data_IF_158607073402
#
_entry.id   IF_158607073402
#
_cell.length_a   1.000
_cell.length_b   1.000
_cell.length_c   1.000
_cell.angle_alpha   90.00
_cell.angle_beta   90.00
_cell.angle_gamma   90.00
#
_symmetry.space_group_name_H-M   'P 1'
#
loop_
_entity.id
_entity.type
_entity.pdbx_description
1 polymer ?
#
# COMPACT_ATOMS: atom_id res chain seq x y z
N UNK A 1 0.87 13.53 13.16
CA UNK A 1 2.05 14.69 13.60
C UNK A 1 1.79 15.54 12.09
N UNK A 2 1.20 17.27 11.41
CA UNK A 2 1.44 17.59 10.48
C UNK A 2 2.78 18.22 10.57
N UNK A 3 3.55 17.70 9.15
CA UNK A 3 4.79 18.41 8.92
C UNK A 3 5.79 16.80 8.56
N UNK A 4 5.61 16.04 9.26
CA UNK A 4 6.97 15.33 9.11
C UNK A 4 6.94 14.62 7.47
N UNK A 5 6.02 14.30 6.70
CA UNK A 5 5.70 13.63 5.38
C UNK A 5 6.59 14.97 4.33
N UNK A 6 5.90 16.40 5.04
CA UNK A 6 6.70 17.79 4.33
C UNK A 6 8.31 17.46 4.06
N UNK A 7 8.75 17.12 5.32
CA UNK A 7 9.92 17.35 5.93
C UNK A 7 10.75 16.37 5.19
N UNK A 8 10.58 15.36 4.97
CA UNK A 8 10.75 14.04 4.04
C UNK A 8 11.16 14.12 2.56
N UNK A 9 10.02 15.11 2.08
CA UNK A 9 9.66 15.46 0.90
C UNK A 9 10.66 16.33 0.54
N UNK A 10 10.97 17.04 1.17
CA UNK A 10 11.69 18.36 0.87
C UNK A 10 13.51 17.76 0.90
N UNK A 11 13.80 16.69 2.04
CA UNK A 11 15.16 16.09 1.37
C UNK A 11 15.09 14.99 -0.10
N UNK A 12 13.88 14.93 -0.39
CA UNK A 12 13.99 14.45 -1.58
C UNK A 12 15.15 14.78 -2.84
N UNK A 13 15.93 14.04 -3.62
CA UNK A 13 16.72 14.58 -4.69
C UNK A 13 16.10 15.16 -5.84
N UNK A 14 16.20 15.63 -6.62
CA UNK A 14 15.19 15.97 -7.78
C UNK A 14 15.53 14.41 -8.63
N UNK A 15 13.98 14.22 -9.21
CA UNK A 15 13.52 13.05 -10.06
C UNK A 15 13.38 11.59 -9.21
N UNK A 16 14.04 11.92 -7.93
CA UNK A 16 13.76 10.31 -7.21
C UNK A 16 11.83 9.89 -6.83
N UNK A 17 11.15 10.85 -6.95
CA UNK A 17 10.25 10.70 -6.71
C UNK A 17 9.32 10.26 -8.24
N UNK A 18 10.07 10.43 -9.23
CA UNK A 18 9.17 10.31 -10.76
C UNK A 18 9.67 8.95 -11.15
N UNK A 19 11.40 8.03 -10.73
CA UNK A 19 11.65 7.38 -10.70
C UNK A 19 10.80 6.00 -10.27
N UNK A 20 10.68 6.46 -8.48
CA UNK A 20 9.71 5.50 -7.81
C UNK A 20 8.68 5.36 -8.33
N UNK A 21 7.53 6.60 -8.50
CA UNK A 21 6.76 5.70 -9.18
C UNK A 21 6.16 5.48 -10.21
N UNK A 22 7.58 5.43 -11.21
CA UNK A 22 7.21 4.94 -12.42
C UNK A 22 7.55 3.64 -12.25
N UNK A 23 8.61 3.14 -11.54
CA UNK A 23 8.94 1.56 -11.28
C UNK A 23 7.55 1.20 -10.68
N UNK A 24 6.98 1.70 -9.62
CA UNK A 24 5.67 0.82 -8.97
C UNK A 24 4.68 0.67 -10.41
N UNK A 25 4.24 2.24 -11.18
CA UNK A 25 3.64 1.99 -12.32
C UNK A 25 3.55 0.63 -13.04
N UNK A 26 5.20 0.75 -13.51
CA UNK A 26 5.74 -0.78 -14.07
C UNK A 26 6.08 -1.93 -14.04
N UNK A 27 4.94 -1.85 -12.60
CA UNK A 27 5.54 -3.40 -12.07
C UNK A 27 3.77 -3.87 -12.45
N UNK A 28 3.52 -4.80 -13.12
CA UNK A 28 3.05 -5.72 -13.71
C UNK A 28 2.72 -6.98 -12.94
N UNK A 29 3.47 -7.55 -12.13
CA UNK A 29 3.25 -8.90 -12.02
C UNK A 29 2.86 -9.39 -10.42
N UNK A 30 1.86 -8.20 -9.59
CA UNK A 30 1.37 -8.32 -8.87
C UNK A 30 0.64 -9.49 -8.36
N UNK A 31 -0.43 -9.91 -8.93
CA UNK A 31 -0.96 -10.97 -9.23
C UNK A 31 -0.23 -11.95 -9.12
N UNK A 32 0.91 -12.18 -10.12
CA UNK A 32 1.36 -13.78 -10.29
C UNK A 32 2.48 -13.57 -8.65
N UNK A 33 3.01 -12.90 -8.40
CA UNK A 33 3.81 -12.98 -7.43
C UNK A 33 3.02 -13.08 -5.64
N UNK A 34 1.62 -12.69 -5.95
CA UNK A 34 0.50 -12.87 -4.61
C UNK A 34 0.57 -14.46 -4.64
N UNK A 35 0.48 -15.11 -5.37
CA UNK A 35 -0.21 -16.59 -6.17
C UNK A 35 1.11 -17.52 -5.29
N UNK A 36 2.10 -16.95 -5.42
CA UNK A 36 3.41 -17.67 -4.62
C UNK A 36 3.42 -17.65 -3.32
N UNK A 37 2.82 -16.84 -2.72
CA UNK A 37 3.06 -16.92 -1.12
C UNK A 37 2.68 -17.84 -0.75
N UNK A 38 3.28 -18.84 0.34
CA UNK A 38 2.86 -20.00 0.66
C UNK A 38 2.46 -19.62 2.57
N UNK A 39 2.49 -18.86 2.38
CA UNK A 39 2.34 -18.49 4.32
C UNK A 39 0.87 -18.05 4.35
N UNK A 40 0.46 -18.17 5.45
CA UNK A 40 -0.65 -16.89 5.59
C UNK A 40 -0.49 -15.39 5.69
N UNK A 41 -1.19 -14.72 4.93
CA UNK A 41 -0.96 -13.10 5.02
C UNK A 41 -2.24 -12.40 5.67
N UNK A 42 -1.76 -11.62 6.00
CA UNK A 42 -2.57 -10.83 6.68
C UNK A 42 -2.85 -9.02 5.78
N UNK A 43 -4.01 -8.79 5.56
CA UNK A 43 -4.11 -7.45 4.73
C UNK A 43 -4.49 -6.51 5.65
N UNK A 44 -4.07 -5.55 6.06
CA UNK A 44 -4.63 -4.52 6.85
C UNK A 44 -4.47 -3.26 5.48
N UNK A 45 -5.58 -2.73 5.98
CA UNK A 45 -6.44 -1.85 5.35
C UNK A 45 -6.86 -0.74 5.62
N UNK A 46 -6.71 0.64 5.34
CA UNK A 46 -7.48 1.76 5.54
C UNK A 46 -8.67 2.37 4.79
N UNK A 47 -9.75 2.52 5.64
CA UNK A 47 -10.79 1.96 4.94
C UNK A 47 -11.29 3.91 3.95
N UNK A 48 -10.12 4.58 4.75
CA UNK A 48 -10.46 5.84 3.92
C UNK A 48 -9.31 6.27 2.75
N UNK A 49 -8.56 5.04 2.56
CA UNK A 49 -7.46 5.23 1.78
C UNK A 49 -7.81 5.64 0.46
N UNK A 50 -6.81 6.36 -0.04
CA UNK A 50 -7.59 7.31 -1.62
C UNK A 50 -5.85 7.06 -2.46
N UNK A 51 -5.21 6.67 -1.51
CA UNK A 51 -3.82 6.54 -2.71
C UNK A 51 -3.97 4.93 -3.37
N UNK A 52 -4.50 3.93 -2.42
CA UNK A 52 -4.33 2.49 -2.39
C UNK A 52 -5.41 2.02 -1.90
N UNK A 53 -6.66 2.34 -2.60
CA UNK A 53 -8.18 2.36 -1.85
C UNK A 53 -8.27 0.99 -2.06
N UNK A 54 -9.29 0.33 -0.96
CA UNK A 54 -9.44 -1.16 -0.79
C UNK A 54 -9.65 -2.13 -1.81
N UNK A 55 -10.81 -1.56 -2.32
CA UNK A 55 -11.57 -2.16 -3.69
C UNK A 55 -10.01 -2.25 -4.41
N UNK A 56 -9.37 -1.66 -4.76
CA UNK A 56 -8.07 -1.92 -5.69
C UNK A 56 -7.23 -3.33 -4.92
N UNK A 57 -7.27 -3.19 -3.79
CA UNK A 57 -6.82 -5.06 -3.48
C UNK A 57 -7.47 -6.38 -3.80
N UNK A 58 -8.70 -6.44 -4.38
CA UNK A 58 -9.23 -7.24 -5.49
C UNK A 58 -8.30 -8.58 -6.06
N UNK A 59 -7.71 -7.90 -6.82
CA UNK A 59 -6.96 -9.04 -7.66
C UNK A 59 -5.65 -9.70 -6.73
N UNK A 60 -5.15 -8.63 -5.63
CA UNK A 60 -4.37 -9.22 -4.75
C UNK A 60 -4.99 -10.34 -4.10
N UNK A 61 -5.94 -9.78 -3.47
CA UNK A 61 -6.65 -10.94 -2.32
C UNK A 61 -6.98 -12.06 -3.45
N UNK A 62 -7.91 -12.11 -4.29
CA UNK A 62 -7.69 -13.11 -5.18
C UNK A 62 -6.86 -14.01 -5.40
N UNK A 63 -5.64 -13.64 -5.52
CA UNK A 63 -4.39 -14.13 -5.97
C UNK A 63 -3.76 -14.94 -4.39
N UNK A 64 -3.82 -14.63 -3.39
CA UNK A 64 -3.30 -15.18 -1.85
C UNK A 64 -4.37 -16.31 -1.94
N UNK A 65 -3.42 -17.49 -1.50
CA UNK A 65 -4.50 -18.96 -1.16
C UNK A 65 -4.79 -18.49 0.18
N UNK A 66 -3.89 -18.48 1.57
CA UNK A 66 -4.29 -18.06 2.63
C UNK A 66 -4.07 -16.59 3.03
N UNK A 67 -5.49 -16.09 3.02
CA UNK A 67 -5.26 -14.67 3.67
C UNK A 67 -6.39 -14.09 4.52
N UNK A 68 -6.01 -13.28 5.71
CA UNK A 68 -6.69 -12.28 6.03
C UNK A 68 -7.19 -10.85 5.57
N UNK A 69 -7.96 -10.34 5.60
CA UNK A 69 -8.53 -9.13 5.47
C UNK A 69 -9.07 -8.39 6.11
N UNK A 70 -8.23 -6.93 6.96
CA UNK A 70 -8.37 -6.08 8.29
C UNK A 70 -8.54 -4.80 7.70
N UNK A 71 -9.46 -3.83 7.53
CA UNK A 71 -9.78 -2.72 6.96
C UNK A 71 -10.04 -1.95 8.88
N UNK A 72 -9.26 -1.27 8.76
CA UNK A 72 -8.92 -0.09 9.70
C UNK A 72 -10.26 1.00 9.61
N UNK A 73 -10.91 1.20 10.03
CA UNK A 73 -12.12 2.13 10.33
C UNK A 73 -11.60 3.58 10.84
N UNK A 74 -12.07 4.53 9.67
CA UNK A 74 -11.52 5.99 9.99
C UNK A 74 -10.24 6.49 10.06
N UNK A 75 -9.21 5.31 9.32
CA UNK A 75 -7.96 5.62 8.73
C UNK A 75 -7.81 5.40 7.16
N UNK A 76 -6.66 6.59 6.81
CA UNK A 76 -6.58 6.81 5.41
C UNK A 76 -5.20 5.79 5.14
N UNK A 77 -4.40 6.80 4.07
CA UNK A 77 -3.15 6.02 3.70
C UNK A 77 -1.92 5.44 4.89
N UNK A 78 -2.23 6.77 6.10
CA UNK A 78 -0.95 6.46 7.12
C UNK A 78 -1.34 5.60 8.18
N UNK A 79 -1.96 4.64 8.11
CA UNK A 79 -2.01 3.58 9.06
C UNK A 79 -1.72 3.70 10.35
N UNK A 80 -0.38 3.67 10.40
CA UNK A 80 0.04 3.44 11.71
C UNK A 80 -0.02 4.79 12.15
N UNK A 81 0.21 5.95 11.94
CA UNK A 81 0.15 7.67 12.25
C UNK A 81 -1.02 7.98 12.54
N UNK A 82 -2.30 7.44 11.79
CA UNK A 82 -3.51 7.80 11.67
C UNK A 82 -4.38 6.86 13.24
N UNK A 83 -4.16 5.67 13.07
CA UNK A 83 -4.65 4.31 14.22
C UNK A 83 -3.47 3.37 14.23
N UNK A 84 -2.68 4.36 15.12
CA UNK A 84 -1.68 2.89 15.92
C UNK A 84 -2.18 1.57 16.38
#
# INVERSE_FOLDING_TARGET
MIGENLRLMQRQKPGVMHVDFAACNSYANGAQAAAKVACPALLVLGKRDIMTPPRATKELTGALRDKRVVEVGGSGHALMAEKP
#
